data_IF_210801050393
#
_entry.id   IF_210801050393
#
_cell.length_a   1.000
_cell.length_b   1.000
_cell.length_c   1.000
_cell.angle_alpha   90.00
_cell.angle_beta   90.00
_cell.angle_gamma   90.00
#
_symmetry.space_group_name_H-M   'P 1'
#
loop_
_entity.id
_entity.type
_entity.pdbx_description
1 polymer ?
#
# COMPACT_ATOMS: atom_id res chain seq x y z
N UNK A 1 2.81 -3.39 -16.53
CA UNK A 1 2.28 -2.94 -18.13
C UNK A 1 0.89 -2.06 -17.10
N UNK A 2 0.00 -2.99 -16.75
CA UNK A 2 -1.43 -2.21 -16.52
C UNK A 2 -1.17 -1.24 -15.89
N UNK A 3 -0.91 -1.81 -14.47
CA UNK A 3 -0.52 -1.13 -13.33
C UNK A 3 0.13 0.38 -13.56
N UNK A 4 1.14 0.24 -14.14
CA UNK A 4 1.87 1.40 -14.81
C UNK A 4 0.87 2.51 -15.57
N UNK A 5 0.40 1.76 -16.67
CA UNK A 5 -0.33 2.73 -17.24
C UNK A 5 -1.56 3.44 -16.78
N UNK A 6 -2.54 2.67 -16.33
CA UNK A 6 -3.31 3.01 -15.08
C UNK A 6 -2.86 4.35 -14.39
N UNK A 7 -2.01 3.74 -13.64
CA UNK A 7 -1.38 5.29 -12.73
C UNK A 7 -0.82 5.97 -12.99
N UNK A 8 -0.02 5.96 -14.08
CA UNK A 8 0.53 7.08 -15.06
C UNK A 8 -0.89 7.69 -15.29
N UNK A 9 -1.75 7.53 -15.88
CA UNK A 9 -2.87 8.25 -16.77
C UNK A 9 -3.81 8.88 -15.21
N UNK A 10 -3.39 8.40 -14.10
CA UNK A 10 -4.03 9.02 -12.75
C UNK A 10 -3.12 10.19 -12.35
N UNK A 11 -1.69 10.41 -12.36
CA UNK A 11 -0.66 11.52 -11.95
C UNK A 11 -0.86 12.29 -12.94
N UNK A 12 -1.02 12.12 -14.52
CA UNK A 12 -1.81 12.71 -15.26
C UNK A 12 -3.01 13.84 -14.78
N UNK A 13 -4.05 13.04 -14.92
CA UNK A 13 -5.50 13.93 -13.90
C UNK A 13 -5.11 14.55 -12.69
N UNK A 14 -3.80 14.21 -11.73
CA UNK A 14 -3.74 14.71 -10.85
C UNK A 14 -2.33 15.91 -11.00
N UNK A 15 -2.85 15.97 -12.02
CA UNK A 15 -1.14 17.31 -13.06
C UNK A 15 0.21 17.61 -11.83
N UNK A 16 0.21 15.97 -11.79
CA UNK A 16 1.44 15.76 -11.15
C UNK A 16 3.02 15.36 -12.35
N UNK A 17 3.67 16.44 -12.21
CA UNK A 17 5.09 15.82 -13.07
C UNK A 17 6.27 15.70 -12.09
N UNK A 18 7.04 14.31 -11.79
CA UNK A 18 8.15 13.97 -11.27
C UNK A 18 9.06 14.32 -11.94
N UNK A 19 10.61 15.20 -11.06
CA UNK A 19 11.54 15.83 -12.09
C UNK A 19 12.32 14.97 -12.26
N UNK A 20 12.23 13.51 -12.18
CA UNK A 20 12.75 12.90 -12.95
C UNK A 20 11.92 11.37 -13.10
N UNK A 21 12.41 10.70 -14.26
CA UNK A 21 11.76 9.51 -14.66
C UNK A 21 11.24 8.48 -13.99
N UNK A 22 12.33 8.08 -12.99
CA UNK A 22 12.26 7.02 -11.72
C UNK A 22 11.48 7.70 -10.71
N UNK A 23 11.03 9.10 -10.38
CA UNK A 23 10.13 9.42 -9.66
C UNK A 23 8.79 9.42 -10.30
N UNK A 24 8.87 9.61 -11.64
CA UNK A 24 7.53 9.42 -12.12
C UNK A 24 6.93 8.17 -12.36
N UNK A 25 7.72 7.10 -12.38
CA UNK A 25 7.38 5.71 -12.38
C UNK A 25 6.91 4.99 -11.48
N UNK A 26 7.72 5.56 -10.12
CA UNK A 26 7.49 5.05 -9.00
C UNK A 26 6.18 5.45 -8.34
N UNK A 27 5.66 6.72 -8.73
CA UNK A 27 4.26 7.28 -8.44
C UNK A 27 3.36 6.54 -9.43
N UNK A 28 3.41 6.19 -10.21
CA UNK A 28 2.55 5.35 -11.48
C UNK A 28 2.56 3.97 -10.91
N UNK A 29 3.30 3.46 -10.54
CA UNK A 29 3.53 2.25 -9.82
C UNK A 29 2.56 1.80 -8.63
N UNK A 30 2.67 3.24 -7.62
CA UNK A 30 1.96 3.03 -6.57
C UNK A 30 0.61 2.86 -6.89
N UNK A 31 0.14 4.41 -7.72
CA UNK A 31 -1.00 4.90 -8.33
C UNK A 31 -1.90 3.07 -8.74
N UNK A 32 -1.37 2.59 -9.52
CA UNK A 32 -1.41 1.59 -10.17
C UNK A 32 -1.37 0.26 -9.59
N UNK A 33 -1.01 0.23 -8.18
CA UNK A 33 -1.18 -1.53 -7.63
C UNK A 33 -2.19 -1.24 -6.93
N UNK A 34 -2.51 0.38 -6.32
CA UNK A 34 -3.64 0.83 -5.46
C UNK A 34 -5.17 0.57 -6.30
N UNK A 35 -4.63 1.06 -7.63
CA UNK A 35 -6.11 1.20 -8.33
C UNK A 35 -6.34 -0.69 -8.64
N UNK A 36 -5.39 -1.83 -9.20
CA UNK A 36 -5.58 -3.13 -9.42
C UNK A 36 -6.37 -3.45 -8.21
N UNK A 37 -5.78 -3.32 -6.94
CA UNK A 37 -6.19 -3.75 -6.01
C UNK A 37 -7.67 -3.26 -5.17
N UNK A 38 -8.02 -2.01 -5.70
CA UNK A 38 -9.46 -1.75 -5.34
C UNK A 38 -10.32 -2.48 -6.82
N UNK A 39 -10.16 -2.45 -7.79
CA UNK A 39 -10.45 -2.98 -9.07
C UNK A 39 -11.01 -4.48 -8.50
N UNK A 40 -9.90 -5.13 -8.30
CA UNK A 40 -10.40 -6.40 -7.41
C UNK A 40 -11.26 -6.54 -6.57
N UNK A 41 -10.84 -5.83 -5.36
CA UNK A 41 -12.11 -5.47 -4.14
C UNK A 41 -13.54 -5.41 -4.89
N UNK A 42 -13.51 -4.30 -5.84
CA UNK A 42 -14.87 -4.30 -6.78
C UNK A 42 -15.52 -5.65 -7.33
N UNK A 43 -15.03 -6.47 -8.29
CA UNK A 43 -15.11 -7.44 -9.00
C UNK A 43 -15.34 -8.67 -7.68
N UNK A 44 -14.83 -8.47 -6.75
CA UNK A 44 -14.74 -9.47 -5.33
C UNK A 44 -16.33 -9.21 -4.51
N UNK A 45 -17.08 -7.58 -4.82
CA UNK A 45 -18.44 -7.18 -3.73
C UNK A 45 -19.37 -7.79 -4.88
N UNK A 46 -19.01 -7.65 -6.00
CA UNK A 46 -20.07 -8.55 -7.51
C UNK A 46 -20.07 -10.00 -7.08
N UNK A 47 -18.96 -10.27 -6.61
CA UNK A 47 -18.94 -11.95 -7.05
C UNK A 47 -18.44 -12.54 -8.37
N UNK A 48 -17.43 -11.50 -9.38
CA UNK A 48 -17.20 -11.85 -9.97
C UNK A 48 -15.86 -12.53 -10.59
N UNK A 49 -15.66 -12.90 -9.08
CA UNK A 49 -14.20 -13.68 -9.13
C UNK A 49 -14.01 -14.84 -9.87
N UNK A 50 -13.66 -14.89 -11.21
CA UNK A 50 -13.86 -15.87 -12.19
C UNK A 50 -12.85 -15.34 -13.02
N UNK A 51 -11.88 -16.75 -13.27
CA UNK A 51 -10.47 -16.55 -14.14
C UNK A 51 -10.90 -15.70 -15.45
N UNK A 52 -11.74 -16.18 -16.42
CA UNK A 52 -11.93 -15.17 -17.70
C UNK A 52 -12.50 -13.99 -17.18
N UNK A 53 -12.75 -13.39 -15.94
CA UNK A 53 -13.27 -11.95 -16.19
C UNK A 53 -12.15 -11.27 -15.73
N UNK A 54 -11.11 -12.09 -15.19
CA UNK A 54 -10.26 -11.33 -14.54
C UNK A 54 -9.02 -11.17 -15.88
N UNK A 55 -8.68 -12.14 -16.54
CA UNK A 55 -8.39 -11.82 -17.72
C UNK A 55 -8.64 -11.12 -18.96
N UNK A 56 -10.21 -11.04 -18.87
CA UNK A 56 -10.92 -10.08 -19.94
C UNK A 56 -10.52 -8.84 -19.12
N UNK A 57 -10.95 -8.66 -18.03
CA UNK A 57 -10.75 -6.75 -17.61
C UNK A 57 -9.15 -6.51 -17.42
N UNK A 58 -7.58 -7.57 -17.52
CA UNK A 58 -6.77 -7.22 -17.67
C UNK A 58 -6.72 -7.27 -18.87
N UNK A 59 -6.86 -8.13 -20.18
CA UNK A 59 -7.36 -7.69 -21.73
C UNK A 59 -7.57 -6.16 -22.07
N UNK A 60 -8.11 -5.75 -21.18
CA UNK A 60 -9.07 -4.22 -22.06
C UNK A 60 -8.10 -2.62 -20.89
N UNK A 61 -7.80 -3.38 -19.74
CA UNK A 61 -6.85 -2.83 -19.65
C UNK A 61 -5.39 -2.75 -20.10
N UNK A 62 -4.82 -3.48 -20.58
CA UNK A 62 -3.22 -3.79 -20.81
C UNK A 62 -3.50 -3.09 -22.37
N UNK A 63 -4.55 -3.20 -23.74
CA UNK A 63 -4.91 -2.26 -24.57
C UNK A 63 -4.81 -0.82 -24.04
N UNK A 64 -5.09 -0.31 -22.64
CA UNK A 64 -5.51 1.14 -22.47
C UNK A 64 -4.13 1.29 -22.20
N UNK A 65 -3.24 0.56 -21.23
CA UNK A 65 -2.10 0.88 -20.48
C UNK A 65 -0.91 0.80 -21.81
N UNK A 66 -1.00 0.22 -22.80
CA UNK A 66 -0.15 -0.62 -23.62
C UNK A 66 0.03 1.49 -24.65
N UNK A 67 -1.07 2.17 -24.83
CA UNK A 67 -0.77 3.40 -25.44
C UNK A 67 -0.10 4.44 -24.35
N UNK A 68 -0.57 4.53 -23.08
CA UNK A 68 0.12 5.46 -21.68
C UNK A 68 1.27 5.48 -21.78
N UNK A 69 1.83 3.79 -21.63
CA UNK A 69 3.40 3.58 -22.05
C UNK A 69 4.25 3.53 -22.96
N UNK A 70 3.25 3.63 -24.46
CA UNK A 70 4.63 3.75 -25.73
C UNK A 70 4.60 4.86 -25.60
N UNK A 71 3.31 6.17 -24.83
CA UNK A 71 4.09 7.56 -24.35
C UNK A 71 5.15 8.07 -23.75
N UNK A 72 4.84 6.72 -22.69
CA UNK A 72 6.12 7.55 -21.85
C UNK A 72 7.52 7.10 -22.19
N UNK A 73 7.76 6.04 -23.36
CA UNK A 73 9.02 5.68 -23.89
C UNK A 73 9.57 6.53 -24.84
N UNK A 74 8.28 6.95 -25.59
CA UNK A 74 8.78 8.23 -26.54
C UNK A 74 9.24 9.39 -26.08
N UNK A 75 8.59 9.77 -25.06
CA UNK A 75 8.67 10.95 -24.08
C UNK A 75 10.36 10.79 -23.26
N UNK A 76 10.36 9.49 -22.85
CA UNK A 76 11.81 9.14 -21.73
C UNK A 76 12.70 9.05 -23.17
N UNK A 77 12.73 8.57 -24.63
CA UNK A 77 13.88 8.06 -25.18
C UNK A 77 14.07 9.22 -26.26
N UNK A 78 13.44 10.38 -25.83
CA UNK A 78 14.39 12.10 -26.08
C UNK A 78 14.98 12.49 -25.13
N UNK A 79 14.87 12.12 -23.69
CA UNK A 79 15.69 12.48 -22.27
C UNK A 79 17.17 11.67 -22.60
N UNK A 80 18.26 12.51 -22.98
CA UNK A 80 19.77 12.16 -22.80
C UNK A 80 20.04 12.04 -21.42
N UNK A 81 20.09 10.87 -21.33
CA UNK A 81 20.46 10.54 -19.74
C UNK A 81 22.21 10.57 -19.68
N UNK A 82 22.98 11.28 -18.87
CA UNK A 82 24.54 11.69 -18.88
C UNK A 82 24.57 10.26 -18.91
N UNK A 83 25.62 9.52 -19.71
CA UNK A 83 26.57 8.32 -20.00
C UNK A 83 27.58 8.61 -18.53
N UNK A 84 27.56 8.04 -17.13
CA UNK A 84 28.31 8.19 -16.21
C UNK A 84 28.97 7.09 -16.37
N UNK A 85 29.66 6.90 -16.39
CA UNK A 85 30.88 5.55 -16.04
C UNK A 85 30.89 4.96 -14.68
N UNK A 86 30.02 3.60 -13.99
CA UNK A 86 29.83 3.52 -12.86
C UNK A 86 31.18 3.53 -12.18
N UNK A 87 31.10 4.39 -10.79
CA UNK A 87 32.06 4.10 -9.79
C UNK A 87 32.53 2.97 -9.03
N UNK A 88 33.39 2.31 -8.81
CA UNK A 88 33.58 1.27 -8.12
C UNK A 88 32.90 0.93 -6.79
N UNK A 89 32.49 2.13 -6.07
CA UNK A 89 31.45 2.40 -5.10
C UNK A 89 30.20 1.96 -5.71
N UNK A 90 29.50 2.59 -7.06
CA UNK A 90 28.30 2.40 -7.10
C UNK A 90 28.08 1.43 -8.09
N UNK A 91 29.08 0.58 -8.18
CA UNK A 91 29.09 -0.93 -8.66
C UNK A 91 28.90 -1.74 -7.26
N UNK A 92 29.91 -1.97 -6.63
CA UNK A 92 29.41 -2.28 -5.42
C UNK A 92 27.96 -2.27 -4.70
N UNK A 93 27.54 -1.20 -4.54
CA UNK A 93 25.90 -1.23 -3.79
C UNK A 93 25.18 -1.62 -4.49
N UNK A 94 25.08 -1.05 -6.09
CA UNK A 94 24.23 -1.54 -7.30
C UNK A 94 24.48 -3.41 -7.64
N UNK A 95 25.24 -4.12 -7.16
CA UNK A 95 25.55 -5.32 -6.82
C UNK A 95 25.38 -5.68 -5.78
N UNK A 96 25.64 -5.24 -5.02
CA UNK A 96 24.84 -5.82 -3.54
C UNK A 96 23.25 -5.65 -3.11
N UNK A 97 22.42 -4.53 -3.71
CA UNK A 97 21.22 -4.71 -3.99
C UNK A 97 20.32 -5.54 -5.09
N UNK A 98 21.16 -5.82 -6.04
CA UNK A 98 20.94 -7.11 -7.04
C UNK A 98 20.97 -8.48 -6.83
N UNK A 99 21.92 -9.00 -5.93
CA UNK A 99 22.63 -10.15 -5.18
C UNK A 99 21.52 -10.17 -3.90
N UNK A 100 21.13 -9.20 -3.26
CA UNK A 100 19.73 -9.22 -2.24
C UNK A 100 18.48 -9.26 -2.69
N UNK A 101 18.53 -8.87 -4.06
CA UNK A 101 17.02 -8.73 -4.64
C UNK A 101 16.87 -10.91 -5.32
N UNK A 102 18.27 -10.74 -6.38
CA UNK A 102 18.13 -12.02 -6.12
C UNK A 102 17.64 -13.08 -4.90
N UNK A 103 18.94 -13.24 -4.23
CA UNK A 103 18.13 -14.06 -2.98
C UNK A 103 17.10 -14.06 -2.17
N UNK A 104 16.22 -12.72 -2.62
CA UNK A 104 14.94 -12.81 -2.02
C UNK A 104 14.05 -13.37 -3.30
N UNK A 105 14.47 -13.04 -4.28
CA UNK A 105 13.65 -13.45 -5.19
C UNK A 105 13.14 -15.36 -5.25
N UNK A 106 14.61 -16.05 -5.14
CA UNK A 106 14.76 -17.19 -4.61
C UNK A 106 14.03 -17.84 -3.95
N UNK A 107 14.29 -17.08 -2.48
CA UNK A 107 13.10 -17.43 -1.18
C UNK A 107 11.46 -17.23 -1.50
N UNK A 108 11.36 -16.11 -2.51
CA UNK A 108 9.73 -16.05 -3.45
C UNK A 108 9.49 -16.92 -4.12
N UNK A 109 10.35 -17.42 -4.65
CA UNK A 109 9.91 -18.73 -5.55
C UNK A 109 9.50 -20.65 -5.04
N UNK A 110 10.18 -20.14 -3.91
CA UNK A 110 9.60 -21.49 -3.34
C UNK A 110 8.48 -22.00 -2.39
N UNK A 111 7.41 -22.53 -1.65
CA UNK A 111 6.39 -22.64 -1.29
C UNK A 111 6.16 -21.60 -0.33
N UNK A 112 4.85 -21.05 0.13
CA UNK A 112 4.93 -20.59 1.09
C UNK A 112 4.63 -21.57 2.45
N UNK A 113 5.87 -21.08 3.40
CA UNK A 113 5.76 -21.72 4.78
C UNK A 113 5.38 -20.97 6.08
N UNK A 114 5.27 -19.65 6.03
CA UNK A 114 5.24 -19.07 7.24
C UNK A 114 3.66 -18.48 7.42
N UNK A 115 3.45 -19.08 9.07
CA UNK A 115 2.28 -19.10 9.78
C UNK A 115 1.20 -18.34 9.33
N UNK A 116 1.36 -16.48 9.46
CA UNK A 116 0.28 -15.43 9.23
C UNK A 116 0.01 -15.84 7.68
N UNK A 117 0.91 -16.15 6.79
CA UNK A 117 0.53 -16.50 5.19
C UNK A 117 -0.25 -17.48 5.26
N UNK A 118 -0.18 -18.63 5.37
CA UNK A 118 -1.07 -19.37 5.53
C UNK A 118 -2.49 -19.79 6.26
N UNK A 119 -2.38 -19.09 7.05
CA UNK A 119 -3.51 -18.74 8.02
C UNK A 119 -4.57 -17.85 7.29
N UNK A 120 -4.08 -16.42 6.98
CA UNK A 120 -5.01 -16.14 6.28
C UNK A 120 -4.80 -14.68 5.39
N UNK A 121 -3.17 -14.89 5.24
CA UNK A 121 -2.76 -14.09 3.84
C UNK A 121 -3.24 -14.42 2.47
N UNK A 122 -2.91 -15.29 2.63
CA UNK A 122 -3.28 -16.63 1.59
C UNK A 122 -4.57 -17.49 1.46
N UNK A 123 -4.97 -17.78 2.47
CA UNK A 123 -6.47 -18.50 3.02
C UNK A 123 -7.54 -17.95 2.21
N UNK A 124 -7.57 -16.60 2.98
CA UNK A 124 -8.89 -15.95 2.66
C UNK A 124 -8.69 -15.37 1.45
N UNK A 125 -7.80 -14.95 0.65
CA UNK A 125 -7.91 -14.68 -0.98
C UNK A 125 -8.55 -16.45 -1.39
N UNK A 126 -7.54 -17.50 -0.92
CA UNK A 126 -8.09 -18.33 -1.78
C UNK A 126 -9.67 -19.20 -1.18
N UNK A 127 -10.26 -18.74 -0.22
CA UNK A 127 -11.01 -18.68 -0.07
C UNK A 127 -12.19 -17.69 -1.32
N UNK A 128 -11.72 -16.25 -1.19
CA UNK A 128 -12.76 -15.37 -2.07
C UNK A 128 -12.50 -16.31 -3.47
N UNK A 129 -11.59 -16.84 -3.80
CA UNK A 129 -11.12 -17.22 -5.39
C UNK A 129 -12.60 -18.58 -5.34
N UNK A 130 -12.36 -19.21 -4.40
CA UNK A 130 -13.53 -20.38 -3.90
C UNK A 130 -14.89 -19.80 -4.42
N UNK A 131 -15.34 -18.61 -3.44
CA UNK A 131 -16.48 -18.06 -3.30
C UNK A 131 -16.84 -17.07 -4.48
N UNK A 132 -15.57 -17.28 -5.27
CA UNK A 132 -16.59 -16.35 -6.49
C UNK A 132 -16.26 -14.59 -6.32
N UNK A 133 -16.32 -14.36 -5.17
CA UNK A 133 -16.49 -13.04 -4.42
C UNK A 133 -15.90 -12.93 -3.23
N UNK A 134 -16.00 -11.56 -2.34
CA UNK A 134 -15.45 -11.07 -0.82
C UNK A 134 -16.78 -11.55 -0.06
N UNK A 135 -16.36 -12.50 0.84
CA UNK A 135 -17.52 -13.06 1.93
C UNK A 135 -16.73 -12.56 3.07
N UNK A 136 -17.60 -12.59 4.26
CA UNK A 136 -17.16 -12.99 5.79
C UNK A 136 -17.02 -14.26 5.99
N UNK A 137 -15.77 -14.34 6.88
CA UNK A 137 -15.00 -15.89 7.01
C UNK A 137 -14.98 -15.88 8.91
N UNK A 138 -16.33 -16.65 9.39
CA UNK A 138 -16.51 -16.62 10.76
C UNK A 138 -15.21 -17.09 11.50
N UNK A 139 -15.00 -17.91 10.95
CA UNK A 139 -13.62 -18.87 11.61
C UNK A 139 -12.26 -17.97 11.51
N UNK A 140 -11.80 -16.81 10.63
CA UNK A 140 -10.64 -16.29 9.90
C UNK A 140 -11.26 -14.98 10.75
N UNK A 141 -11.25 -14.27 12.28
CA UNK A 141 -11.59 -12.75 11.91
C UNK A 141 -10.97 -11.55 11.88
N UNK A 142 -9.27 -12.28 11.04
CA UNK A 142 -8.53 -11.67 10.52
C UNK A 142 -9.40 -11.43 8.77
N UNK A 143 -9.87 -12.33 8.21
CA UNK A 143 -10.89 -11.72 7.29
C UNK A 143 -11.58 -10.07 7.32
N UNK A 144 -11.81 -9.66 8.62
CA UNK A 144 -12.34 -8.13 8.83
C UNK A 144 -11.18 -6.90 9.02
N UNK A 145 -10.18 -7.41 8.61
CA UNK A 145 -9.03 -6.42 8.35
C UNK A 145 -8.61 -5.64 7.06
N UNK A 146 -8.49 -4.67 6.75
CA UNK A 146 -7.90 -3.88 5.62
C UNK A 146 -7.03 -4.91 4.82
N UNK A 147 -7.30 -5.05 3.38
CA UNK A 147 -7.19 -6.48 2.70
C UNK A 147 -6.66 -5.59 1.40
N UNK A 148 -6.37 -4.46 1.23
CA UNK A 148 -5.53 -4.07 -0.11
C UNK A 148 -4.82 -5.01 -0.75
N UNK A 149 -3.67 -5.51 -0.16
CA UNK A 149 -2.63 -6.54 -0.72
C UNK A 149 -3.31 -7.79 -0.43
N UNK A 150 -4.05 -8.37 -0.14
CA UNK A 150 -4.29 -9.89 -0.48
C UNK A 150 -5.62 -9.45 -1.40
N UNK A 151 -5.99 -8.01 -1.81
CA UNK A 151 -6.54 -8.48 -3.71
C UNK A 151 -5.52 -8.84 -4.51
N UNK A 152 -4.39 -8.14 -4.06
CA UNK A 152 -3.50 -8.64 -4.88
C UNK A 152 -3.09 -9.96 -5.14
N UNK A 153 -3.13 -10.43 -3.80
CA UNK A 153 -2.91 -11.91 -3.96
C UNK A 153 -3.93 -12.55 -4.25
N UNK A 154 -5.32 -12.13 -3.98
CA UNK A 154 -6.53 -12.89 -4.83
C UNK A 154 -6.37 -12.53 -6.72
N UNK A 155 -5.73 -11.64 -6.88
CA UNK A 155 -5.60 -11.41 -8.19
C UNK A 155 -4.11 -13.07 -8.53
N UNK A 156 -3.21 -12.81 -7.98
CA UNK A 156 -2.80 -13.57 -8.28
C UNK A 156 -3.05 -15.51 -8.21
N UNK A 157 -3.26 -15.30 -7.40
CA UNK A 157 -4.04 -17.01 -7.24
C UNK A 157 -5.00 -17.22 -8.27
N UNK A 158 -5.59 -16.28 -9.08
CA UNK A 158 -6.93 -15.94 -9.72
C UNK A 158 -6.11 -16.63 -11.43
N UNK A 159 -5.02 -15.84 -11.79
CA UNK A 159 -3.96 -15.72 -12.78
C UNK A 159 -3.18 -17.50 -12.49
N UNK A 160 -2.79 -17.86 -11.38
CA UNK A 160 -1.17 -18.50 -11.31
C UNK A 160 -1.46 -19.44 -9.76
N UNK A 161 -0.79 -19.49 -9.47
CA UNK A 161 -0.50 -20.07 -7.91
C UNK A 161 -0.53 -19.36 -6.72
N UNK A 162 0.21 -19.40 -5.64
CA UNK A 162 1.09 -19.05 -4.50
C UNK A 162 1.87 -18.14 -4.50
N UNK A 163 2.53 -19.15 -5.25
CA UNK A 163 4.15 -18.43 -5.68
C UNK A 163 3.84 -16.78 -6.56
N UNK A 164 2.88 -16.91 -7.32
CA UNK A 164 2.27 -15.87 -8.31
C UNK A 164 1.94 -14.56 -6.87
N UNK A 165 1.14 -15.14 -6.42
CA UNK A 165 0.58 -14.02 -5.55
C UNK A 165 2.01 -13.42 -4.09
N UNK A 166 2.57 -14.73 -4.04
CA UNK A 166 4.40 -14.58 -3.11
C UNK A 166 4.66 -13.19 -4.17
N UNK A 167 4.93 -13.59 -5.05
CA UNK A 167 5.82 -12.37 -6.16
C UNK A 167 5.00 -11.15 -6.00
N UNK A 168 4.07 -10.64 -6.33
CA UNK A 168 3.40 -9.71 -5.86
C UNK A 168 3.74 -8.82 -4.89
N UNK A 169 4.19 -9.64 -3.57
CA UNK A 169 5.36 -8.90 -2.14
C UNK A 169 6.31 -8.22 -2.64
N UNK A 170 6.77 -9.59 -3.21
CA UNK A 170 8.21 -9.34 -2.96
C UNK A 170 8.35 -8.19 -4.79
N UNK A 171 7.81 -7.92 -5.51
CA UNK A 171 7.52 -6.92 -6.43
C UNK A 171 7.37 -5.26 -5.32
N UNK A 172 6.79 -5.26 -4.35
CA UNK A 172 6.64 -4.79 -3.58
C UNK A 172 7.62 -3.86 -2.81
N UNK A 173 8.17 -4.96 -2.42
CA UNK A 173 9.89 -4.68 -2.06
C UNK A 173 10.85 -4.16 -2.67
N UNK A 174 11.25 -4.57 -4.15
CA UNK A 174 11.95 -3.90 -5.02
C UNK A 174 11.11 -2.22 -4.74
N UNK A 175 10.09 -2.03 -5.27
CA UNK A 175 9.52 -0.60 -4.93
C UNK A 175 9.94 0.30 -3.88
N UNK A 176 9.96 -0.53 -2.94
CA UNK A 176 10.40 0.07 -1.93
C UNK A 176 12.22 0.99 -1.91
N UNK A 177 12.78 -0.34 -2.30
CA UNK A 177 14.17 0.24 -2.70
C UNK A 177 14.26 1.23 -3.82
N UNK A 178 13.50 0.84 -4.77
CA UNK A 178 13.45 2.14 -5.77
C UNK A 178 12.98 3.40 -5.59
N UNK A 179 12.26 3.34 -4.33
CA UNK A 179 11.40 4.41 -3.98
C UNK A 179 12.59 5.15 -2.82
N UNK A 180 13.21 4.49 -1.64
CA UNK A 180 14.40 4.98 -0.86
C UNK A 180 15.49 5.46 -1.85
N UNK A 181 16.11 4.88 -2.86
CA UNK A 181 16.87 5.34 -3.48
C UNK A 181 16.55 6.93 -3.96
N UNK A 182 15.48 6.59 -4.45
CA UNK A 182 14.58 7.88 -5.09
C UNK A 182 14.61 9.19 -4.09
N UNK A 183 14.01 8.54 -3.22
CA UNK A 183 13.97 10.30 -1.94
C UNK A 183 15.27 10.45 -1.72
N UNK A 184 16.26 9.59 -1.63
CA UNK A 184 17.71 9.70 -1.06
C UNK A 184 18.51 10.45 -2.00
N UNK A 185 18.48 10.31 -3.34
CA UNK A 185 18.86 10.96 -4.61
C UNK A 185 18.24 12.20 -4.74
N UNK A 186 16.94 12.61 -4.42
CA UNK A 186 16.47 13.49 -5.34
C UNK A 186 16.61 14.53 -4.52
N UNK A 187 16.94 14.67 -2.40
CA UNK A 187 17.11 15.60 -1.64
C UNK A 187 17.80 15.57 -1.15
N UNK A 188 19.13 14.76 -1.50
CA UNK A 188 20.61 14.60 -0.79
C UNK A 188 21.01 14.33 -2.37
N UNK A 189 21.83 12.93 -3.18
CA UNK A 189 23.37 12.69 -3.67
C UNK A 189 22.68 11.37 -4.29
N UNK A 190 23.30 11.29 -5.08
CA UNK A 190 22.51 9.53 -5.80
C UNK A 190 23.88 8.55 -4.88
N UNK A 191 24.55 8.59 -4.36
CA UNK A 191 25.47 7.94 -3.36
C UNK A 191 24.65 7.81 -1.88
N UNK A 192 24.30 8.53 -1.47
CA UNK A 192 23.15 8.70 -0.13
C UNK A 192 22.05 7.84 -0.06
N UNK A 193 21.49 8.02 -1.59
CA UNK A 193 20.23 7.09 -2.13
C UNK A 193 20.83 5.68 -2.41
N UNK A 194 21.79 5.42 -2.66
CA UNK A 194 22.20 4.22 -2.65
C UNK A 194 22.19 3.27 -1.63
N UNK A 195 22.96 3.87 -0.94
CA UNK A 195 23.22 3.53 0.70
C UNK A 195 22.21 3.42 1.64
N UNK A 196 21.54 4.38 1.40
CA UNK A 196 19.93 4.01 2.02
C UNK A 196 19.58 2.72 1.77
N UNK A 197 19.11 2.87 0.15
CA UNK A 197 18.07 1.54 -0.44
C UNK A 197 18.96 0.12 0.30
N UNK A 198 20.36 0.30 -0.29
CA UNK A 198 20.92 -0.76 -0.06
C UNK A 198 20.75 -1.09 1.47
N UNK A 199 21.29 -0.13 2.41
CA UNK A 199 20.92 -0.75 3.95
C UNK A 199 19.60 -1.17 4.44
N UNK A 200 18.88 -0.42 3.90
CA UNK A 200 17.03 -0.81 3.90
C UNK A 200 16.83 -2.56 4.14
N UNK A 201 17.20 -2.29 2.04
CA UNK A 201 17.25 -4.40 1.62
C UNK A 201 18.13 -5.13 2.45
N UNK A 202 19.18 -4.89 3.06
CA UNK A 202 19.72 -5.40 3.19
C UNK A 202 19.62 -5.75 4.82
N UNK A 203 17.89 -5.33 5.69
CA UNK A 203 18.36 -5.61 6.78
C UNK A 203 17.19 -6.96 6.86
N UNK A 204 17.86 -7.77 7.86
CA UNK A 204 17.14 -9.26 7.80
C UNK A 204 15.88 -9.12 7.70
N UNK A 205 14.93 -8.84 8.60
CA UNK A 205 13.76 -8.56 8.46
C UNK A 205 12.82 -8.03 7.40
N UNK A 206 13.47 -7.07 6.63
CA UNK A 206 13.01 -6.42 5.18
C UNK A 206 13.23 -8.09 4.30
N UNK A 207 14.36 -8.78 4.38
CA UNK A 207 14.99 -9.72 3.63
C UNK A 207 13.88 -10.99 4.07
N UNK A 208 13.55 -11.23 5.26
CA UNK A 208 12.65 -12.29 5.58
C UNK A 208 11.64 -11.87 4.91
N UNK A 209 10.77 -10.39 4.94
CA UNK A 209 9.61 -10.05 4.36
C UNK A 209 9.21 -9.96 3.12
N UNK A 210 10.20 -9.82 2.50
CA UNK A 210 10.55 -10.13 0.90
C UNK A 210 10.40 -11.39 0.19
N UNK A 211 10.42 -12.60 1.07
CA UNK A 211 10.23 -14.12 0.43
C UNK A 211 8.76 -14.58 1.26
N UNK A 212 8.32 -13.91 1.60
CA UNK A 212 6.74 -14.24 2.11
C UNK A 212 5.43 -13.64 1.77
N UNK A 213 4.48 -14.19 1.92
CA UNK A 213 3.38 -13.33 1.38
C UNK A 213 2.61 -12.44 2.72
N UNK A 214 3.77 -11.60 3.19
CA UNK A 214 3.24 -10.37 3.81
C UNK A 214 2.17 -9.60 3.46
N UNK A 215 2.15 -8.42 4.45
CA UNK A 215 1.40 -7.05 3.58
C UNK A 215 2.62 -6.04 4.20
N UNK A 216 3.49 -6.10 5.22
CA UNK A 216 4.31 -4.93 5.79
C UNK A 216 5.29 -4.26 4.39
N UNK A 217 6.05 -4.91 3.42
CA UNK A 217 6.11 -4.20 1.77
C UNK A 217 5.68 -3.19 1.33
N UNK A 218 4.00 -3.92 1.54
CA UNK A 218 3.20 -3.08 0.65
C UNK A 218 2.75 -1.80 1.32
N UNK A 219 2.32 -1.70 2.81
CA UNK A 219 2.34 -0.96 3.84
C UNK A 219 3.14 0.19 3.59
N UNK A 220 4.50 -0.19 3.96
CA UNK A 220 5.91 0.91 3.59
C UNK A 220 5.80 1.30 2.20
N UNK A 221 5.43 0.77 0.93
CA UNK A 221 5.41 1.22 0.02
C UNK A 221 4.53 2.66 0.12
N UNK A 222 3.50 2.43 0.37
CA UNK A 222 2.12 3.18 0.33
C UNK A 222 2.58 4.22 1.29
N UNK A 223 2.93 3.96 2.13
CA UNK A 223 3.52 5.18 3.36
C UNK A 223 4.03 5.85 3.24
N UNK A 224 5.62 5.09 2.47
CA UNK A 224 6.94 5.85 1.76
C UNK A 224 6.62 6.97 0.83
N UNK A 225 4.99 6.87 0.04
CA UNK A 225 4.80 7.43 -1.45
C UNK A 225 4.10 8.57 -0.58
N UNK A 226 3.07 8.35 0.17
CA UNK A 226 2.55 9.40 1.16
C UNK A 226 3.38 10.64 1.40
N UNK A 227 4.58 9.73 2.36
CA UNK A 227 5.61 11.06 2.86
C UNK A 227 6.30 11.57 1.60
N UNK A 228 6.56 10.78 0.47
CA UNK A 228 7.28 11.47 -0.65
C UNK A 228 6.43 12.93 -1.34
N UNK A 229 5.41 12.40 -1.50
CA UNK A 229 3.94 13.07 -1.67
C UNK A 229 3.74 14.78 -1.09
N UNK A 230 3.77 14.68 0.21
CA UNK A 230 4.07 15.34 1.08
C UNK A 230 4.78 16.52 1.00
N UNK A 231 6.47 15.53 1.03
CA UNK A 231 7.35 16.31 1.22
C UNK A 231 7.67 17.35 -0.09
N UNK A 232 6.93 16.29 -1.32
CA UNK A 232 6.96 17.12 -2.56
C UNK A 232 6.04 18.77 -2.71
N UNK A 233 4.84 18.17 -1.65
CA UNK A 233 4.11 19.16 -1.33
C UNK A 233 4.58 20.28 -0.70
N UNK A 234 4.96 19.97 -0.09
CA UNK A 234 5.74 21.01 0.51
C UNK A 234 6.74 22.12 0.79
N UNK A 235 7.51 21.29 -0.38
CA UNK A 235 8.81 21.66 -0.56
C UNK A 235 8.27 23.02 -2.21
N UNK A 236 7.33 22.10 -3.32
CA UNK A 236 6.49 22.80 -4.58
C UNK A 236 5.82 24.11 -3.97
N UNK A 237 4.95 23.98 -2.65
CA UNK A 237 4.03 25.18 -2.33
C UNK A 237 4.44 26.01 -2.09
N UNK A 238 5.61 26.34 -0.82
CA UNK A 238 6.57 26.82 -0.38
C UNK A 238 7.20 28.03 -1.90
N UNK A 239 7.23 27.56 -2.82
CA UNK A 239 8.37 28.32 -3.67
C UNK A 239 7.43 28.84 -5.30
N UNK A 240 6.47 28.22 -5.71
CA UNK A 240 5.83 28.56 -6.76
C UNK A 240 4.58 29.40 -6.58
N UNK A 241 4.35 30.36 -7.60
CA UNK A 241 3.37 31.17 -7.74
C UNK A 241 1.88 30.08 -8.98
N UNK A 242 2.44 29.04 -9.00
CA UNK A 242 1.19 27.76 -9.57
C UNK A 242 -0.23 27.64 -9.00
N UNK A 243 -1.24 27.73 -9.88
CA UNK A 243 -2.20 27.44 -9.83
C UNK A 243 -2.58 26.07 -8.71
N UNK A 244 -3.54 26.53 -7.80
CA UNK A 244 -4.12 25.93 -6.30
C UNK A 244 -4.41 24.47 -7.21
N UNK A 245 -4.88 24.20 -8.49
CA UNK A 245 -5.22 22.85 -8.78
C UNK A 245 -3.95 22.42 -8.93
N UNK A 246 -2.59 22.64 -9.32
CA UNK A 246 -1.31 22.06 -9.79
C UNK A 246 -0.92 21.95 -7.87
N UNK A 247 -1.02 22.67 -7.27
CA UNK A 247 -0.86 22.72 -5.48
C UNK A 247 -1.15 20.92 -4.96
N UNK A 248 -2.35 21.22 -5.25
CA UNK A 248 -3.17 20.27 -4.33
C UNK A 248 -3.32 18.65 -5.36
N UNK A 249 -2.74 18.52 -6.11
CA UNK A 249 -2.18 17.64 -6.64
C UNK A 249 -1.41 16.74 -6.06
N UNK A 250 -0.29 16.78 -5.49
CA UNK A 250 0.45 16.31 -4.12
C UNK A 250 -0.16 16.07 -3.27
N UNK A 251 -1.23 16.72 -2.80
CA UNK A 251 -1.73 16.83 -1.47
C UNK A 251 -2.83 15.56 -1.27
N UNK A 252 -3.02 15.47 -2.88
CA UNK A 252 -4.15 14.82 -3.05
C UNK A 252 -3.73 13.39 -3.08
N UNK A 253 -2.35 13.04 -3.92
CA UNK A 253 -1.52 11.92 -3.66
C UNK A 253 -1.37 11.38 -2.67
N UNK A 254 -0.95 11.98 -1.71
CA UNK A 254 -0.56 12.22 -0.66
C UNK A 254 -1.63 11.42 0.38
N UNK A 255 -2.88 11.82 0.39
CA UNK A 255 -4.20 11.46 0.87
C UNK A 255 -4.57 9.74 0.29
N UNK A 256 -4.04 9.99 -1.08
CA UNK A 256 -4.40 8.46 -2.19
C UNK A 256 -3.92 7.30 -1.34
N UNK A 257 -2.25 7.62 -1.18
CA UNK A 257 -1.27 6.66 -0.65
C UNK A 257 -1.58 6.25 0.74
N UNK A 258 -1.92 7.25 1.81
CA UNK A 258 -2.09 7.33 3.13
C UNK A 258 -3.52 6.51 3.17
N UNK A 259 -4.70 6.63 2.56
CA UNK A 259 -5.83 5.89 2.17
C UNK A 259 -5.02 4.65 1.77
N UNK A 260 -4.84 3.77 1.15
CA UNK A 260 -4.50 2.73 0.76
C UNK A 260 -3.72 1.91 1.62
N UNK A 261 -2.29 2.84 1.99
CA UNK A 261 -1.89 2.16 3.37
C UNK A 261 -3.11 1.79 4.56
N UNK A 262 -3.45 2.35 4.85
CA UNK A 262 -5.12 2.38 6.27
C UNK A 262 -5.64 0.77 5.67
N UNK A 263 -6.10 0.79 4.36
CA UNK A 263 -6.27 -0.18 3.56
C UNK A 263 -5.60 -1.20 3.25
N UNK A 264 -4.42 -1.15 3.74
CA UNK A 264 -3.60 -2.84 3.87
C UNK A 264 -3.29 -2.89 4.90
N UNK A 265 -3.49 -2.50 6.33
CA UNK A 265 -3.89 -2.91 7.69
C UNK A 265 -3.73 -1.84 8.60
N UNK A 266 -4.65 -1.76 9.64
CA UNK A 266 -5.29 -0.91 10.62
C UNK A 266 -4.22 -0.11 11.07
N UNK A 267 -2.71 -0.42 11.36
CA UNK A 267 -1.69 0.40 11.85
C UNK A 267 -1.65 1.48 10.56
N UNK A 268 -1.94 1.35 9.69
CA UNK A 268 -1.44 2.52 8.56
C UNK A 268 -2.23 4.31 8.99
N UNK A 269 -3.52 3.69 10.25
CA UNK A 269 -3.92 4.97 11.12
C UNK A 269 -3.33 5.66 11.50
N UNK A 270 -2.03 5.02 11.93
CA UNK A 270 -1.19 5.82 12.86
C UNK A 270 -0.17 6.93 11.88
N UNK A 271 0.31 6.55 10.91
CA UNK A 271 0.74 7.16 10.37
C UNK A 271 0.00 8.36 9.24
N UNK A 272 -1.36 7.94 8.80
CA UNK A 272 -2.31 8.69 8.63
C UNK A 272 -2.64 9.96 9.40
N UNK A 273 -2.64 9.85 11.17
CA UNK A 273 -3.06 10.73 12.24
C UNK A 273 -1.83 11.68 11.78
N UNK A 274 -0.35 11.32 11.61
CA UNK A 274 1.09 12.16 11.67
C UNK A 274 0.47 13.38 10.55
N UNK A 275 0.42 12.45 9.40
CA UNK A 275 0.74 12.88 8.16
C UNK A 275 -0.89 14.33 8.28
N UNK A 276 -1.85 14.07 8.81
CA UNK A 276 -2.81 14.90 8.84
C UNK A 276 -2.35 16.30 9.51
N UNK A 277 -1.72 15.81 10.69
CA UNK A 277 -1.39 16.77 11.73
C UNK A 277 -0.35 17.82 11.03
N UNK A 278 0.88 16.96 10.42
CA UNK A 278 2.26 17.60 9.41
C UNK A 278 1.12 18.63 8.51
N UNK A 279 0.24 18.05 7.79
CA UNK A 279 -0.15 19.10 6.73
C UNK A 279 -1.02 20.44 7.70
N UNK A 280 -1.77 20.10 8.48
CA UNK A 280 -2.32 20.99 9.39
C UNK A 280 -1.22 22.21 10.10
N UNK A 281 -0.13 21.78 10.61
CA UNK A 281 1.16 22.31 11.57
C UNK A 281 2.01 23.07 10.47
N UNK A 282 2.25 23.05 9.00
CA UNK A 282 2.88 22.73 8.12
C UNK A 282 2.27 24.55 7.94
N UNK A 283 0.67 23.97 7.39
CA UNK A 283 0.08 25.31 7.00
C UNK A 283 0.22 26.63 7.98
N UNK A 284 0.23 26.49 9.45
CA UNK A 284 0.48 27.11 10.20
C UNK A 284 2.08 27.84 10.67
N UNK A 285 2.63 26.91 10.54
CA UNK A 285 3.63 27.29 11.22
C UNK A 285 5.00 27.75 10.10
N UNK A 286 4.46 27.18 9.18
CA UNK A 286 5.71 27.43 8.04
C UNK A 286 4.97 28.39 7.00
N UNK A 287 4.04 28.22 6.37
CA UNK A 287 3.27 28.92 5.28
C UNK A 287 2.25 30.14 6.07
N UNK A 288 2.35 30.45 7.02
CA UNK A 288 1.81 31.29 8.26
C UNK A 288 0.34 31.18 7.69
N UNK A 289 -0.04 30.54 6.94
CA UNK A 289 -1.88 31.10 6.48
C UNK A 289 -2.64 30.71 7.55
N UNK A 290 -3.87 31.80 6.95
CA UNK A 290 -5.32 31.48 7.93
C UNK A 290 -5.77 30.07 8.72
N UNK A 291 -6.11 29.85 9.98
CA UNK A 291 -6.95 28.67 10.31
C UNK A 291 -7.58 27.85 9.47
N UNK A 292 -8.51 28.98 8.98
CA UNK A 292 -9.38 28.02 8.00
C UNK A 292 -8.39 27.71 6.91
N UNK A 293 -7.50 27.64 6.49
CA UNK A 293 -6.97 27.32 5.33
C UNK A 293 -5.93 25.93 5.11
N UNK A 294 -5.99 26.00 6.51
CA UNK A 294 -4.92 24.72 7.16
C UNK A 294 -5.98 23.84 7.19
N UNK A 295 -7.51 24.23 7.67
CA UNK A 295 -8.72 23.04 8.06
C UNK A 295 -8.73 22.15 6.31
N UNK A 296 -8.65 23.41 5.70
CA UNK A 296 -9.62 23.24 4.04
C UNK A 296 -8.40 22.16 3.38
N UNK A 297 -6.90 22.29 3.43
CA UNK A 297 -5.77 21.58 3.25
C UNK A 297 -6.07 20.34 3.47
N UNK A 298 -6.42 20.37 5.32
CA UNK A 298 -6.26 18.90 6.20
C UNK A 298 -7.32 17.95 5.88
N UNK A 299 -8.52 19.03 5.70
CA UNK A 299 -9.87 17.98 5.39
C UNK A 299 -9.53 17.68 3.48
N UNK A 300 -9.10 18.03 2.77
CA UNK A 300 -9.25 17.84 1.21
C UNK A 300 -8.06 16.14 1.74
N UNK A 301 -7.15 16.53 2.35
CA UNK A 301 -5.86 14.96 2.54
C UNK A 301 -7.08 14.23 3.07
N UNK A 302 -7.55 14.56 4.65
CA UNK A 302 -8.48 13.53 5.41
C UNK A 302 -9.74 12.83 4.08
N UNK A 303 -10.43 13.54 3.53
CA UNK A 303 -11.53 12.78 2.91
C UNK A 303 -11.28 12.10 1.62
N UNK A 304 -9.90 12.39 1.04
CA UNK A 304 -9.22 11.33 0.22
C UNK A 304 -8.72 10.40 0.64
N UNK A 305 -8.31 10.31 2.14
CA UNK A 305 -7.65 9.03 2.50
C UNK A 305 -9.14 7.94 3.07
N UNK A 306 -9.67 8.21 3.97
CA UNK A 306 -10.83 7.85 4.47
C UNK A 306 -11.54 7.52 3.37
N UNK A 307 -12.23 8.05 2.09
CA UNK A 307 -12.73 7.40 0.65
C UNK A 307 -11.80 6.60 0.28
N UNK A 308 -10.61 6.21 0.31
CA UNK A 308 -9.84 5.19 -0.22
C UNK A 308 -10.08 3.97 0.76
N UNK A 309 -10.08 4.30 2.33
CA UNK A 309 -10.26 3.28 3.17
C UNK A 309 -11.43 2.35 3.54
N UNK A 310 -12.52 3.79 3.42
CA UNK A 310 -14.47 3.20 3.31
C UNK A 310 -14.70 2.02 3.04
N UNK A 311 -13.85 1.51 1.64
CA UNK A 311 -14.37 0.32 1.01
C UNK A 311 -13.97 -0.86 2.50
N UNK A 312 -13.32 -1.05 3.09
CA UNK A 312 -12.72 -1.81 3.83
C UNK A 312 -14.00 -1.34 5.22
N UNK A 313 -14.51 0.11 6.01
CA UNK A 313 -14.70 0.35 6.91
C UNK A 313 -16.26 -0.06 6.66
N UNK A 314 -17.01 0.25 5.21
CA UNK A 314 -18.26 -0.35 4.66
C UNK A 314 -18.44 -1.73 4.38
N UNK A 315 -17.74 -2.72 3.89
CA UNK A 315 -17.17 -4.15 3.93
C UNK A 315 -17.85 -5.12 5.46
N UNK A 316 -16.88 -3.98 6.85
CA UNK A 316 -17.14 -4.70 7.87
C UNK A 316 -18.05 -4.44 8.47
N UNK A 317 -19.00 -3.34 8.35
CA UNK A 317 -20.62 -2.46 8.86
C UNK A 317 -21.33 -3.68 7.95
N UNK A 318 -21.25 -3.92 6.70
CA UNK A 318 -22.28 -4.79 6.40
C UNK A 318 -22.43 -6.37 7.02
N UNK A 319 -21.00 -6.97 6.94
CA UNK A 319 -20.68 -8.33 7.75
C UNK A 319 -21.32 -8.13 9.21
N UNK A 320 -20.51 -7.43 9.99
CA UNK A 320 -20.24 -7.44 11.31
C UNK A 320 -21.05 -6.28 12.09
N UNK A 321 -21.58 -5.22 11.54
CA UNK A 321 -22.16 -4.31 12.26
C UNK A 321 -21.34 -3.53 12.71
N UNK A 322 -19.77 -4.09 12.92
CA UNK A 322 -18.75 -2.96 13.30
C UNK A 322 -17.63 -2.54 12.15
N UNK A 323 -17.79 -1.25 12.06
CA UNK A 323 -16.09 -0.87 11.00
C UNK A 323 -14.98 -1.01 10.99
N UNK A 324 -14.66 -1.47 12.19
CA UNK A 324 -13.69 -1.51 12.73
C UNK A 324 -13.07 -2.74 12.99
N UNK A 325 -14.31 -4.22 12.67
CA UNK A 325 -14.32 -5.55 13.52
C UNK A 325 -12.88 -5.76 13.03
N UNK A 326 -12.07 -7.01 14.04
CA UNK A 326 -12.98 -7.33 15.46
C UNK A 326 -12.28 -6.78 16.49
N UNK A 327 -12.16 -5.06 16.37
CA UNK A 327 -11.68 -4.49 17.43
C UNK A 327 -13.03 -3.15 17.63
N UNK A 328 -12.97 -2.52 19.07
CA UNK A 328 -13.32 -1.90 19.27
C UNK A 328 -15.15 -2.42 19.51
N UNK A 329 -15.16 -3.82 19.90
CA UNK A 329 -16.43 -4.82 20.07
C UNK A 329 -17.06 -4.16 21.30
N UNK A 330 -16.44 -3.62 22.25
CA UNK A 330 -16.67 -3.50 23.59
C UNK A 330 -17.76 -1.94 23.61
N UNK A 331 -17.40 -1.42 22.48
CA UNK A 331 -18.19 -0.38 22.08
C UNK A 331 -19.35 -0.19 20.88
N UNK A 332 -18.85 -0.91 19.55
CA UNK A 332 -19.57 -1.16 18.43
C UNK A 332 -19.95 -2.65 18.81
N UNK A 333 -21.61 -3.10 19.11
CA UNK A 333 -21.49 -4.25 18.98
C UNK A 333 -21.33 -5.17 17.45
N UNK A 334 -20.71 -5.82 17.94
CA UNK A 334 -20.10 -6.63 16.53
C UNK A 334 -21.15 -8.54 16.40
N UNK A 335 -21.81 -8.63 15.20
CA UNK A 335 -22.03 -9.48 15.07
C UNK A 335 -20.86 -10.93 14.78
N UNK A 336 -20.92 -11.97 15.77
CA UNK A 336 -20.28 -13.20 14.97
C UNK A 336 -18.48 -12.99 15.98
N UNK A 337 -18.10 -12.95 17.32
CA UNK A 337 -17.14 -13.04 17.75
C UNK A 337 -17.05 -14.33 18.00
N UNK A 338 -17.09 -15.53 17.20
CA UNK A 338 -16.65 -16.75 18.15
C UNK A 338 -15.13 -17.23 18.33
N UNK A 339 -14.61 -16.93 18.91
CA UNK A 339 -13.16 -17.13 19.54
C UNK A 339 -13.03 -19.09 19.41
N UNK A 340 -14.07 -19.42 19.16
CA UNK A 340 -13.91 -21.16 19.97
C UNK A 340 -14.27 -21.65 21.22
N UNK A 341 -14.70 -22.62 21.55
CA UNK A 341 -15.24 -22.64 22.98
C UNK A 341 -14.22 -22.48 24.42
N UNK A 342 -12.98 -22.48 23.37
CA UNK A 342 -11.71 -22.24 24.84
C UNK A 342 -11.74 -21.01 24.71
N UNK A 343 -11.85 -19.74 24.05
CA UNK A 343 -11.92 -18.35 24.06
C UNK A 343 -12.97 -17.43 24.22
N UNK A 344 -14.41 -18.36 24.29
CA UNK A 344 -15.64 -18.24 24.26
C UNK A 344 -16.42 -17.79 25.72
N UNK A 345 -15.50 -18.81 26.57
CA UNK A 345 -15.83 -19.18 28.62
C UNK A 345 -15.13 -18.54 28.94
N UNK A 346 -16.17 -17.07 29.03
CA UNK A 346 -15.83 -16.01 29.79
C UNK A 346 -17.71 -16.03 30.02
N UNK A 347 -18.33 -17.00 30.37
CA UNK A 347 -19.80 -16.73 30.99
C UNK A 347 -19.60 -15.18 31.50
N UNK A 348 -20.11 -14.12 30.99
CA UNK A 348 -20.43 -13.03 31.80
C UNK A 348 -21.73 -13.09 33.56
N UNK A 349 -22.15 -14.05 33.85
CA UNK A 349 -22.71 -14.94 35.06
C UNK A 349 -21.76 -14.98 36.24
N UNK A 350 -20.25 -15.11 36.27
CA UNK A 350 -19.51 -15.17 37.43
C UNK A 350 -18.39 -14.13 37.39
N UNK A 351 -18.79 -13.37 37.44
CA UNK A 351 -18.04 -12.17 37.48
C UNK A 351 -17.77 -11.76 39.15
N UNK A 352 -17.88 -12.95 40.04
CA UNK A 352 -17.14 -12.29 41.56
C UNK A 352 -15.96 -11.28 41.64
N UNK A 353 -16.58 -9.78 42.11
CA UNK A 353 -15.83 -8.95 42.70
C UNK A 353 -14.07 -9.18 42.61
N UNK A 354 -13.31 -10.45 42.17
CA UNK A 354 -12.39 -10.24 42.93
C UNK A 354 -10.72 -10.93 41.77
N UNK A 355 -11.11 -11.03 40.83
CA UNK A 355 -9.96 -11.65 39.73
C UNK A 355 -9.53 -10.15 38.94
N UNK A 356 -8.46 -9.39 39.77
CA UNK A 356 -7.61 -8.79 38.85
C UNK A 356 -6.27 -10.01 38.17
N UNK A 357 -6.54 -10.39 37.42
CA UNK A 357 -5.49 -10.64 36.30
C UNK A 357 -5.68 -10.88 34.68
N UNK A 358 -5.15 -9.72 33.88
CA UNK A 358 -5.13 -9.50 32.70
C UNK A 358 -5.11 -10.61 31.87
N UNK A 359 -5.58 -10.55 30.65
CA UNK A 359 -5.40 -11.69 29.37
C UNK A 359 -4.16 -10.96 28.84
N UNK A 360 -2.61 -10.90 29.31
CA UNK A 360 -1.58 -11.10 28.42
C UNK A 360 -1.54 -12.07 27.30
N UNK A 361 -1.92 -11.31 26.11
CA UNK A 361 -1.24 -11.95 24.62
C UNK A 361 0.29 -12.53 24.39
N UNK A 362 0.20 -13.61 24.65
CA UNK A 362 1.92 -13.96 24.34
C UNK A 362 2.48 -13.48 23.26
N UNK A 363 3.86 -12.40 23.25
CA UNK A 363 4.24 -11.91 22.29
C UNK A 363 5.30 -12.93 21.14
#
# INVERSE_FOLDING_TARGET
MVAFGLGRKILKLLKIEGESILESAIFALGLGFGSLSLIMFGLGILNLYYTWVVYSVLGILSIFSFFEVRKFRLQTSQLSLPKRKPTMFTSFFWGMLGLAAIINLAGALVPESFYDSLVFHLSVPALYKINHGIKYIETIFTSGFPQNMQMLYTLGLLLGTDILAKLTHWVMGIFVVLLVYALGRKYFNHRAGLVAAAIFYTIPMVAMQSRVTGVDLALTFFELLAVFALVNWFVRNGRDKKPELVKNGWLIAAGIFSGLAMGVKYTGIYSFVVFAVAVFLVGIIVYKEKIRSCFKRTFLFCVVAIALFSPWLIKNTIYTNNPFHPFLSSVIKSKDFYLGPEYTSIDNRTFTRKSKKWAVYPT
#
